data_IF_081841932723
#
_entry.id   IF_081841932723
#
_cell.length_a   1.000
_cell.length_b   1.000
_cell.length_c   1.000
_cell.angle_alpha   90.00
_cell.angle_beta   90.00
_cell.angle_gamma   90.00
#
_symmetry.space_group_name_H-M   'P 1'
#
loop_
_entity.id
_entity.type
_entity.pdbx_description
1 polymer ?
#
# COMPACT_ATOMS: atom_id res chain seq x y z
N UNK A 1 13.57 17.84 0.67
CA UNK A 1 12.74 17.65 -0.01
C UNK A 1 11.22 18.35 -0.28
N UNK A 2 10.77 18.78 -1.31
CA UNK A 2 10.08 19.49 -1.68
C UNK A 2 8.55 18.84 -2.60
N UNK A 3 7.08 18.47 -1.59
CA UNK A 3 6.45 18.43 -2.37
C UNK A 3 5.46 19.30 -2.72
N UNK A 4 4.75 18.74 -3.65
CA UNK A 4 3.76 19.98 -4.45
C UNK A 4 2.39 19.38 -3.53
N UNK A 5 1.50 20.70 -4.12
CA UNK A 5 0.39 20.25 -3.13
C UNK A 5 -0.56 19.51 -4.02
N UNK A 6 -0.43 19.42 -4.98
CA UNK A 6 -1.06 18.48 -5.85
C UNK A 6 -0.77 16.89 -5.66
N UNK A 7 0.50 16.88 -5.69
CA UNK A 7 1.03 15.82 -5.34
C UNK A 7 0.54 15.46 -3.33
N UNK A 8 0.21 15.93 -2.55
CA UNK A 8 -0.36 15.95 -1.23
C UNK A 8 -2.06 15.49 -1.60
N UNK A 9 -2.37 16.44 -2.64
CA UNK A 9 -4.00 16.49 -2.83
C UNK A 9 -4.68 14.54 -3.38
N UNK A 10 -3.68 14.20 -4.27
CA UNK A 10 -3.64 13.09 -4.91
C UNK A 10 -3.41 12.13 -3.84
N UNK A 11 -2.31 11.86 -3.01
CA UNK A 11 -2.31 11.24 -1.70
C UNK A 11 -3.43 11.00 -0.91
N UNK A 12 -3.34 11.80 -0.37
CA UNK A 12 -4.46 12.25 0.66
C UNK A 12 -5.79 11.52 0.25
N UNK A 13 -6.55 12.12 -0.58
CA UNK A 13 -7.59 11.59 -1.55
C UNK A 13 -7.37 9.80 -1.87
N UNK A 14 -6.34 9.64 -1.65
CA UNK A 14 -6.09 7.88 -1.61
C UNK A 14 -6.22 7.20 -0.16
N UNK A 15 -5.22 7.62 0.44
CA UNK A 15 -5.61 7.19 1.82
C UNK A 15 -6.69 7.12 2.36
N UNK A 16 -7.73 8.83 2.39
CA UNK A 16 -8.80 8.56 3.10
C UNK A 16 -9.68 7.95 2.13
N UNK A 17 -9.94 8.43 0.66
CA UNK A 17 -11.12 7.59 -0.02
C UNK A 17 -10.62 5.76 -0.18
N UNK A 18 -9.74 5.71 -0.98
CA UNK A 18 -9.40 3.97 -1.38
C UNK A 18 -9.06 3.07 -0.44
N UNK A 19 -8.03 3.91 0.71
CA UNK A 19 -7.54 3.05 2.40
C UNK A 19 -8.23 3.28 3.58
N UNK A 20 -9.63 3.98 3.39
CA UNK A 20 -10.18 4.08 4.32
C UNK A 20 -9.62 4.82 5.68
N UNK A 21 -8.51 5.41 5.72
CA UNK A 21 -7.59 5.80 6.82
C UNK A 21 -8.31 6.80 7.33
N UNK A 22 -8.62 7.63 8.73
CA UNK A 22 -8.98 8.62 9.11
C UNK A 22 -7.83 9.38 9.54
N UNK A 23 -8.11 10.87 9.57
CA UNK A 23 -7.32 11.59 8.95
C UNK A 23 -6.39 11.87 10.34
N UNK A 24 -6.72 11.32 11.76
CA UNK A 24 -6.42 11.15 12.87
C UNK A 24 -5.12 10.32 12.71
N UNK A 25 -5.06 9.33 11.70
CA UNK A 25 -4.14 8.30 11.92
C UNK A 25 -2.97 8.82 10.46
N UNK A 26 -3.52 9.50 9.91
CA UNK A 26 -2.70 10.33 8.59
C UNK A 26 -2.06 11.62 9.49
N UNK A 27 -1.97 12.43 10.29
CA UNK A 27 -1.51 12.90 11.30
C UNK A 27 -1.10 12.52 12.07
N UNK A 28 -0.95 10.92 12.51
CA UNK A 28 -0.11 10.90 13.38
C UNK A 28 1.86 10.31 12.90
N UNK A 29 1.21 9.74 11.18
CA UNK A 29 2.15 9.57 10.22
C UNK A 29 2.02 10.22 8.89
N UNK A 30 2.45 11.48 9.16
CA UNK A 30 2.61 12.58 8.14
C UNK A 30 4.12 12.24 6.74
N UNK A 31 4.37 10.90 6.78
CA UNK A 31 5.66 10.46 5.98
C UNK A 31 5.04 9.93 5.27
N UNK A 32 3.62 9.50 5.38
CA UNK A 32 2.82 8.80 4.38
C UNK A 32 2.89 9.73 3.06
N UNK A 33 2.68 11.34 3.27
CA UNK A 33 2.50 11.82 2.01
C UNK A 33 3.91 12.29 1.33
N UNK A 34 4.61 11.52 1.81
CA UNK A 34 6.47 11.55 1.44
C UNK A 34 6.43 10.67 0.47
N UNK A 35 5.58 9.34 0.39
CA UNK A 35 6.21 8.37 -0.64
C UNK A 35 5.45 8.78 -1.66
N UNK A 36 5.95 7.65 -2.74
CA UNK A 36 4.66 7.78 -4.18
C UNK A 36 3.95 7.05 -4.12
N UNK A 37 2.86 7.85 -4.75
CA UNK A 37 1.50 7.19 -5.08
C UNK A 37 1.43 6.11 -6.05
N UNK A 38 2.02 6.49 -6.78
CA UNK A 38 1.97 4.91 -7.77
C UNK A 38 3.14 4.04 -7.78
N UNK A 39 4.29 4.11 -7.36
CA UNK A 39 5.50 3.52 -7.41
C UNK A 39 5.81 2.78 -6.12
N UNK A 40 4.80 2.98 -4.39
CA UNK A 40 4.87 2.75 -3.26
C UNK A 40 3.65 2.13 -2.96
N UNK A 41 2.94 3.60 -2.76
CA UNK A 41 2.01 3.49 -1.53
C UNK A 41 0.30 2.47 -2.49
N UNK A 42 0.08 2.68 -3.74
CA UNK A 42 -0.96 1.86 -4.36
C UNK A 42 -0.33 0.03 -4.74
N UNK A 43 0.82 0.25 -5.32
CA UNK A 43 1.34 -1.15 -5.09
C UNK A 43 1.47 -2.27 -3.93
N UNK A 44 2.02 -1.59 -2.50
CA UNK A 44 1.95 -1.99 -1.61
C UNK A 44 0.60 -2.13 -1.12
N UNK A 45 -0.27 -1.59 -0.82
CA UNK A 45 -1.75 -1.23 -0.59
C UNK A 45 -2.08 -2.61 -1.53
N UNK A 46 -2.03 -2.46 -2.78
CA UNK A 46 -3.03 -3.58 -3.69
C UNK A 46 -2.35 -5.34 -3.39
N UNK A 47 -1.32 -5.27 -2.93
CA UNK A 47 -0.60 -7.04 -2.27
C UNK A 47 -1.26 -7.11 -1.17
N UNK A 48 -0.99 -6.11 -0.10
CA UNK A 48 -1.85 -6.59 1.36
C UNK A 48 -3.21 -6.39 1.00
N UNK A 49 -4.46 -5.94 0.61
CA UNK A 49 -5.80 -6.43 0.04
C UNK A 49 -5.59 -7.93 -0.36
N UNK A 50 -4.95 -8.41 -1.44
CA UNK A 50 -5.21 -9.74 -1.89
C UNK A 50 -4.67 -10.35 -0.99
N UNK A 51 -3.30 -10.31 -0.12
CA UNK A 51 -3.29 -11.51 0.58
C UNK A 51 -4.28 -11.00 2.02
N UNK A 52 -4.79 -10.46 2.09
CA UNK A 52 -5.97 -10.29 3.18
C UNK A 52 -7.50 -10.80 2.39
N UNK A 53 -7.61 -10.57 1.26
CA UNK A 53 -9.29 -11.44 0.96
C UNK A 53 -8.73 -12.90 0.23
N UNK A 54 -7.37 -13.42 0.58
CA UNK A 54 -7.27 -14.78 0.85
C UNK A 54 -7.16 -15.47 2.31
N UNK A 55 -7.23 -14.22 3.17
CA UNK A 55 -7.30 -14.77 4.32
C UNK A 55 -6.18 -15.10 4.98
N UNK A 56 -4.79 -15.04 4.24
CA UNK A 56 -3.39 -15.17 4.44
C UNK A 56 -2.98 -14.25 5.50
N UNK A 57 -3.45 -12.73 5.61
CA UNK A 57 -3.11 -11.50 6.49
C UNK A 57 -4.02 -11.44 7.39
N UNK A 58 -3.97 -11.24 8.69
CA UNK A 58 -5.27 -10.71 9.31
C UNK A 58 -5.32 -9.26 8.97
N UNK A 59 -6.91 -8.79 10.14
CA UNK A 59 -7.05 -7.36 9.85
C UNK A 59 -6.50 -6.40 10.83
N UNK A 60 -5.68 -7.40 11.89
CA UNK A 60 -4.39 -6.46 12.64
C UNK A 60 -3.21 -6.50 12.29
N UNK A 61 -3.00 -6.38 11.04
CA UNK A 61 -1.22 -6.18 10.39
C UNK A 61 -1.19 -4.59 10.33
N UNK A 62 -0.67 -4.20 11.18
CA UNK A 62 -0.57 -2.43 10.88
C UNK A 62 -0.43 -2.37 9.54
N UNK A 63 -1.26 -1.80 8.91
CA UNK A 63 -1.37 -1.35 7.40
C UNK A 63 -0.12 0.04 7.35
N UNK A 64 0.21 0.55 8.59
CA UNK A 64 0.83 1.84 7.98
C UNK A 64 1.87 1.50 8.24
N UNK A 65 2.79 0.11 8.75
CA UNK A 65 4.04 -0.12 9.02
C UNK A 65 4.78 -0.79 7.78
N UNK A 66 3.83 -1.20 6.54
CA UNK A 66 4.09 -2.02 5.60
C UNK A 66 4.69 -0.82 4.75
N UNK A 67 4.22 0.67 4.91
CA UNK A 67 5.08 1.77 4.12
C UNK A 67 6.74 2.26 4.16
N UNK A 68 6.73 1.59 5.82
CA UNK A 68 8.40 1.76 6.17
C UNK A 68 9.02 0.91 5.61
N UNK A 69 8.61 -0.13 5.09
CA UNK A 69 9.69 -1.38 5.04
C UNK A 69 10.89 -0.97 3.88
N UNK A 70 11.36 -1.16 3.67
CA UNK A 70 12.96 -1.40 2.45
C UNK A 70 11.88 -2.15 1.38
N UNK A 71 11.95 -1.80 -0.01
CA UNK A 71 11.45 -2.69 -1.04
C UNK A 71 12.01 -3.84 -0.89
N UNK A 72 13.17 -4.35 -0.70
CA UNK A 72 13.91 -5.63 -0.76
C UNK A 72 12.75 -6.38 0.42
N UNK A 73 12.39 -5.70 1.48
CA UNK A 73 12.07 -6.45 2.93
C UNK A 73 10.84 -6.85 2.44
N UNK A 74 9.72 -5.71 1.71
CA UNK A 74 8.64 -5.70 1.82
C UNK A 74 8.32 -6.83 0.60
N UNK A 75 9.35 -7.42 -0.56
CA UNK A 75 9.16 -8.53 -1.73
C UNK A 75 9.36 -9.68 -1.17
N UNK A 76 10.26 -9.71 0.12
CA UNK A 76 10.79 -10.92 0.48
C UNK A 76 9.33 -11.44 1.40
N UNK A 77 8.99 -10.15 2.26
CA UNK A 77 8.06 -10.46 2.78
C UNK A 77 6.34 -11.04 2.68
N UNK A 78 6.24 -10.13 1.54
CA UNK A 78 4.94 -9.84 0.91
C UNK A 78 4.66 -10.52 -0.69
N UNK A 79 5.77 -10.18 -1.51
CA UNK A 79 5.69 -10.98 -2.77
C UNK A 79 5.93 -11.97 -3.06
N UNK A 80 7.20 -12.13 -2.96
CA UNK A 80 8.77 -13.35 -3.14
C UNK A 80 7.75 -14.73 -2.38
N UNK A 81 7.56 -14.53 -0.99
CA UNK A 81 6.47 -15.13 -0.17
C UNK A 81 5.46 -15.81 -1.24
N UNK A 82 4.69 -15.11 -1.08
CA UNK A 82 3.15 -15.87 -1.91
C UNK A 82 3.00 -15.95 -3.23
N UNK A 83 3.69 -15.51 -3.79
CA UNK A 83 3.75 -15.24 -4.94
C UNK A 83 3.20 -16.76 -6.19
N UNK A 84 3.84 -17.34 -5.66
CA UNK A 84 3.74 -19.05 -6.02
C UNK A 84 1.89 -19.59 -5.77
N UNK A 85 1.69 -19.15 -4.22
CA UNK A 85 0.86 -19.43 -3.92
C UNK A 85 -0.46 -18.57 -4.37
N UNK A 86 -0.60 -17.37 -4.15
CA UNK A 86 -0.97 -16.08 -4.89
C UNK A 86 -0.66 -15.41 -5.90
N UNK A 87 -0.39 -15.87 -7.01
CA UNK A 87 0.11 -15.37 -8.74
C UNK A 87 -0.41 -13.65 -8.45
N UNK A 88 -1.79 -13.72 -8.01
CA UNK A 88 -2.38 -12.18 -8.50
C UNK A 88 -1.25 -11.37 -7.50
N UNK A 89 -0.61 -11.63 -6.09
CA UNK A 89 0.30 -10.84 -5.67
C UNK A 89 1.14 -9.91 -6.27
N UNK A 90 1.84 -10.62 -7.37
CA UNK A 90 3.16 -10.11 -7.87
C UNK A 90 2.36 -9.45 -9.02
N UNK A 91 1.00 -9.88 -9.89
CA UNK A 91 0.27 -8.21 -10.92
C UNK A 91 0.02 -7.16 -9.99
N UNK A 92 -0.78 -7.41 -8.43
CA UNK A 92 -0.47 -6.58 -7.73
C UNK A 92 0.47 -5.47 -7.50
N UNK A 93 1.62 -5.80 -6.98
CA UNK A 93 2.71 -5.42 -6.80
C UNK A 93 3.44 -4.40 -7.82
N UNK A 94 3.19 -5.01 -9.80
CA UNK A 94 3.71 -4.54 -10.84
C UNK A 94 2.21 -3.50 -11.05
N UNK A 95 1.54 -3.52 -9.92
CA UNK A 95 0.36 -2.31 -10.67
C UNK A 95 -0.76 -2.76 -11.60
N UNK A 96 -1.18 -3.78 -11.64
CA UNK A 96 -1.68 -4.32 -12.87
C UNK A 96 -2.70 -4.96 -12.63
N UNK A 97 -3.42 -4.73 -11.51
CA UNK A 97 -4.36 -4.54 -10.98
C UNK A 97 -5.00 -3.48 -9.99
N UNK A 98 -5.38 -2.95 -10.85
CA UNK A 98 -6.20 -1.40 -10.41
C UNK A 98 -7.61 -1.77 -9.62
N UNK A 99 -7.50 -0.60 -8.52
CA UNK A 99 -8.24 -0.91 -7.76
C UNK A 99 -9.59 -0.93 -8.66
N UNK A 100 -10.76 -1.68 -8.31
CA UNK A 100 -11.54 -2.50 -9.01
C UNK A 100 -12.37 -1.56 -9.87
N UNK A 101 -13.22 -2.26 -10.74
CA UNK A 101 -13.77 -1.23 -11.99
C UNK A 101 -14.90 -0.55 -11.36
#
# INVERSE_FOLDING_TARGET
MRISKDKIRRVMDFLLKELGLRLSIISCYPYLLVYSLEKTIIPRSSVIRVLTSHGILNKDVNFISIFHLSEKKFLEKYVIKYQEMVPQVSQAYQGKTVFGD
#
